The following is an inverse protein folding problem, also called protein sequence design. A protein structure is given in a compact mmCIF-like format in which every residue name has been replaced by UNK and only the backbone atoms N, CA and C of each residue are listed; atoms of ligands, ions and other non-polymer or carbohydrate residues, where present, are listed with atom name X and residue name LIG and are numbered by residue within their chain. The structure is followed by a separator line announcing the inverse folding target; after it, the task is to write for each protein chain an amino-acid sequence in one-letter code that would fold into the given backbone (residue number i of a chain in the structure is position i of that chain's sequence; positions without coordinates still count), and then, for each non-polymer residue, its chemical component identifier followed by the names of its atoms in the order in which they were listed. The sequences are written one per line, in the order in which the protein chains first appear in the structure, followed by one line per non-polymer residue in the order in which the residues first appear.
data_IF_008162202460
#
_entry.id   IF_008162202460
#
_cell.length_a   1.000
_cell.length_b   1.000
_cell.length_c   1.000
_cell.angle_alpha   90.00
_cell.angle_beta   90.00
_cell.angle_gamma   90.00
#
_symmetry.space_group_name_H-M   'P 1'
#
loop_
_entity.id
_entity.type
_entity.pdbx_description
1 polymer ?
#
# COMPACT_ATOMS: atom_id res chain seq x y z
N UNK A 1 4.49 -5.09 1.92
CA UNK A 1 4.58 -5.51 0.20
C UNK A 1 3.30 -6.19 -0.27
N UNK A 2 2.11 -6.26 0.12
CA UNK A 2 0.77 -6.91 -0.40
C UNK A 2 0.03 -5.43 -1.18
N UNK A 3 -0.41 -4.43 -0.37
CA UNK A 3 -0.65 -2.96 -0.66
C UNK A 3 0.06 -2.55 -1.67
N UNK A 4 1.00 -2.43 -1.97
CA UNK A 4 1.71 -1.75 -2.59
C UNK A 4 1.57 -2.30 -3.57
N UNK A 5 1.21 -3.89 -4.25
CA UNK A 5 1.37 -4.91 -5.40
C UNK A 5 -0.33 -4.87 -6.08
N UNK A 6 -1.18 -4.32 -5.10
CA UNK A 6 -2.64 -4.14 -5.35
C UNK A 6 -2.63 -3.00 -6.17
N UNK A 7 -1.86 -2.21 -5.92
CA UNK A 7 -2.12 -0.54 -6.19
C UNK A 7 -0.81 -0.41 -7.35
N UNK A 8 0.34 -0.86 -7.59
CA UNK A 8 1.19 -0.57 -8.33
C UNK A 8 1.02 -0.44 -10.01
N UNK A 9 1.20 0.85 -10.31
CA UNK A 9 0.71 1.60 -11.65
C UNK A 9 1.20 0.70 -12.91
N UNK A 10 2.07 -0.16 -13.15
CA UNK A 10 2.37 -0.78 -14.19
C UNK A 10 2.03 -2.29 -14.17
N UNK A 11 1.67 -2.75 -13.27
CA UNK A 11 1.25 -3.79 -13.23
C UNK A 11 0.06 -3.67 -13.95
N UNK A 12 -0.26 -5.04 -15.11
CA UNK A 12 -1.31 -4.62 -16.58
C UNK A 12 -2.27 -5.94 -16.16
N UNK A 13 -1.53 -6.76 -15.44
CA UNK A 13 -2.17 -8.20 -15.60
C UNK A 13 -2.14 -8.95 -14.20
N UNK A 14 -3.78 -9.67 -13.48
CA UNK A 14 -3.20 -10.10 -12.34
C UNK A 14 -4.33 -11.43 -12.59
N UNK A 15 -4.11 -12.25 -11.85
CA UNK A 15 -5.00 -13.80 -11.14
C UNK A 15 -4.97 -13.75 -10.24
N UNK A 16 -5.94 -14.37 -9.74
CA UNK A 16 -6.65 -14.98 -8.34
C UNK A 16 -6.78 -16.25 -8.55
N UNK A 17 -5.89 -16.93 -7.56
CA UNK A 17 -6.75 -18.53 -6.89
C UNK A 17 -6.87 -18.67 -5.52
N UNK A 18 -8.24 -19.19 -5.43
CA UNK A 18 -8.73 -19.96 -4.07
C UNK A 18 -8.91 -21.18 -3.44
N UNK A 19 -8.41 -21.72 -2.58
CA UNK A 19 -8.71 -22.88 -2.45
C UNK A 19 -8.92 -22.99 -0.62
N UNK A 20 -9.78 -23.74 -0.06
CA UNK A 20 -10.09 -24.17 1.03
C UNK A 20 -9.46 -25.75 1.65
N UNK A 21 -9.36 -25.37 2.91
CA UNK A 21 -8.48 -26.95 3.29
C UNK A 21 -9.47 -27.48 3.26
N UNK A 22 -9.31 -28.98 3.35
CA UNK A 22 -10.37 -30.12 3.63
C UNK A 22 -11.22 -30.36 4.43
N UNK A 23 -10.49 -29.72 5.49
CA UNK A 23 -11.16 -29.32 6.98
C UNK A 23 -12.12 -28.25 7.21
N UNK A 24 -12.28 -27.21 6.19
CA UNK A 24 -12.80 -26.20 5.78
C UNK A 24 -13.04 -24.81 6.68
N UNK A 25 -11.62 -24.64 7.75
CA UNK A 25 -11.29 -24.24 8.62
C UNK A 25 -10.63 -23.04 7.80
N UNK A 26 -9.53 -22.88 6.73
CA UNK A 26 -9.13 -22.22 6.11
C UNK A 26 -8.98 -21.79 4.67
N UNK A 27 -8.91 -20.57 4.22
CA UNK A 27 -9.34 -20.23 2.96
C UNK A 27 -7.77 -20.05 2.87
N UNK A 28 -7.01 -20.39 1.59
CA UNK A 28 -5.65 -20.03 0.97
C UNK A 28 -6.40 -19.22 -0.50
N UNK A 29 -5.39 -17.63 -0.30
CA UNK A 29 -5.84 -17.42 -1.55
C UNK A 29 -4.27 -16.71 -2.03
N UNK A 30 -4.20 -17.37 -3.71
CA UNK A 30 -2.63 -16.58 -4.04
C UNK A 30 -3.21 -15.84 -5.53
N UNK A 31 -2.90 -14.54 -5.47
CA UNK A 31 -2.50 -13.77 -6.44
C UNK A 31 -0.98 -13.87 -7.04
N UNK A 32 -1.49 -13.43 -8.43
CA UNK A 32 -0.29 -13.69 -9.39
C UNK A 32 -0.20 -11.73 -9.69
N UNK A 33 0.55 -11.56 -10.50
CA UNK A 33 1.08 -10.06 -10.88
C UNK A 33 1.69 -9.85 -11.78
N UNK A 34 1.31 -9.06 -13.42
CA UNK A 34 2.37 -9.17 -14.19
C UNK A 34 2.26 -7.80 -15.19
N UNK A 35 3.31 -7.16 -15.47
CA UNK A 35 4.73 -7.32 -14.50
C UNK A 35 4.76 -7.36 -13.18
N UNK A 36 5.92 -7.96 -12.29
CA UNK A 36 6.06 -7.74 -11.33
C UNK A 36 6.35 -6.19 -10.47
N UNK A 37 5.10 -6.26 -9.31
CA UNK A 37 5.70 -4.96 -8.43
C UNK A 37 6.61 -4.90 -7.52
N UNK A 38 6.33 -3.95 -6.58
CA UNK A 38 7.34 -3.78 -5.02
C UNK A 38 8.73 -4.11 -5.78
N UNK A 39 9.10 -3.52 -7.09
CA UNK A 39 10.63 -3.31 -7.55
C UNK A 39 11.00 -2.30 -6.55
N UNK A 40 12.83 -2.27 -6.14
CA UNK A 40 13.22 -1.08 -5.38
C UNK A 40 13.33 -0.01 -6.17
N UNK A 41 13.24 1.26 -5.94
CA UNK A 41 13.47 2.17 -6.42
C UNK A 41 12.42 2.89 -7.53
N UNK A 42 11.07 2.21 -7.26
CA UNK A 42 10.07 2.29 -8.33
C UNK A 42 8.90 2.40 -7.92
N UNK A 43 8.79 3.04 -5.92
CA UNK A 43 7.68 3.04 -5.40
C UNK A 43 7.20 4.69 -5.92
N UNK A 44 7.78 5.44 -5.82
CA UNK A 44 7.75 6.61 -5.87
C UNK A 44 6.44 7.04 -7.76
N UNK A 45 7.22 6.02 -8.36
CA UNK A 45 6.15 6.38 -9.66
C UNK A 45 5.42 5.12 -10.20
N UNK A 46 4.90 4.22 -8.83
CA UNK A 46 4.27 3.30 -9.15
C UNK A 46 3.04 3.06 -8.10
N UNK A 47 3.46 3.96 -6.72
CA UNK A 47 2.09 4.18 -5.50
C UNK A 47 1.89 5.47 -5.59
N UNK A 48 0.27 5.73 -6.22
CA UNK A 48 0.06 7.04 -5.91
C UNK A 48 -0.07 7.39 -4.96
N UNK A 49 0.08 9.15 -4.33
CA UNK A 49 -0.27 9.27 -3.57
C UNK A 49 -2.01 9.18 -3.40
N UNK A 50 -2.21 9.64 -1.72
CA UNK A 50 -3.38 9.46 -1.37
C UNK A 50 -4.06 10.87 -1.95
N UNK A 51 -4.89 11.21 -2.81
CA UNK A 51 -6.22 12.23 -3.41
C UNK A 51 -6.96 13.10 -2.49
N UNK A 52 -7.04 12.19 -1.38
CA UNK A 52 -7.80 13.16 0.24
C UNK A 52 -6.49 13.68 0.81
N UNK A 53 -7.31 15.18 1.26
CA UNK A 53 -6.15 16.41 1.70
C UNK A 53 -5.72 15.36 3.39
N UNK A 54 -4.78 15.02 3.71
CA UNK A 54 -4.54 14.90 5.29
C UNK A 54 -4.60 16.45 5.50
N UNK A 55 -6.09 16.59 6.60
CA UNK A 55 -6.12 17.19 7.60
C UNK A 55 -4.55 17.50 8.33
N UNK A 56 -3.80 17.84 8.03
CA UNK A 56 -2.54 18.16 8.75
C UNK A 56 -2.47 18.71 10.09
N UNK A 57 -2.51 17.92 10.92
CA UNK A 57 -3.01 18.49 12.50
C UNK A 57 -1.48 19.10 12.30
N UNK A 58 -1.80 20.41 12.56
CA UNK A 58 -0.70 21.93 12.56
C UNK A 58 -0.13 21.51 14.02
N UNK A 59 0.63 20.84 14.33
CA UNK A 59 1.32 20.49 15.88
C UNK A 59 1.61 21.85 15.89
N UNK A 60 1.26 22.81 16.04
CA UNK A 60 1.93 24.17 16.66
C UNK A 60 2.06 23.80 18.11
N UNK A 61 3.31 23.69 17.70
CA UNK A 61 4.65 23.29 19.19
C UNK A 61 4.92 25.08 19.34
N UNK A 62 4.05 25.27 20.39
CA UNK A 62 4.34 26.99 21.20
C UNK A 62 5.91 27.08 21.20
N UNK A 63 6.30 28.17 20.45
CA UNK A 63 7.62 28.31 20.90
C UNK A 63 8.17 29.26 22.00
N UNK A 64 8.92 28.51 22.52
CA UNK A 64 9.89 28.69 23.99
C UNK A 64 10.95 29.25 23.66
N UNK A 65 10.14 30.92 23.04
CA UNK A 65 11.72 31.69 22.62
C UNK A 65 10.52 33.09 23.27
N UNK A 66 9.75 33.22 24.32
CA UNK A 66 9.28 34.35 24.74
C UNK A 66 8.59 34.23 26.20
N UNK A 67 10.36 34.23 27.19
CA UNK A 67 9.99 34.09 28.65
C UNK A 67 11.31 35.40 28.66
N UNK A 68 11.08 35.97 28.36
CA UNK A 68 12.24 36.94 29.05
C UNK A 68 11.47 38.05 30.26
#
# INVERSE_FOLDING_TARGET
GHFSQLIWKSTSKCGFGRAISSDGKSAYVVGHYYPPGNVQGQFAENVPRAKRPVKQCKSTSPNLRQLN
#
